data_IF_633492290485
#
_entry.id   IF_633492290485
#
_cell.length_a   1.000
_cell.length_b   1.000
_cell.length_c   1.000
_cell.angle_alpha   90.00
_cell.angle_beta   90.00
_cell.angle_gamma   90.00
#
_symmetry.space_group_name_H-M   'P 1'
#
loop_
_entity.id
_entity.type
_entity.pdbx_description
1 polymer ?
#
# COMPACT_ATOMS: atom_id res chain seq x y z
N UNK A 1 -16.60 6.79 -1.91
CA UNK A 1 -16.35 6.27 -2.89
C UNK A 1 -14.64 6.00 -2.76
N UNK A 2 -13.99 4.95 -3.24
CA UNK A 2 -12.90 4.69 -3.34
C UNK A 2 -11.85 5.65 -4.54
N UNK A 3 -11.01 6.06 -3.43
CA UNK A 3 -10.29 6.81 -4.31
C UNK A 3 -9.01 6.28 -5.33
N UNK A 4 -8.82 4.90 -5.46
CA UNK A 4 -8.18 4.39 -6.11
C UNK A 4 -8.75 2.93 -6.79
N UNK A 5 -8.61 2.16 -7.28
CA UNK A 5 -9.12 0.38 -8.09
C UNK A 5 -8.23 0.26 -8.23
N UNK A 6 -7.59 -1.47 -8.30
CA UNK A 6 -7.33 -2.48 -8.67
C UNK A 6 -8.37 -3.37 -9.95
N UNK A 7 -7.14 -3.17 -10.81
CA UNK A 7 -7.41 -4.36 -11.78
C UNK A 7 -6.47 -5.63 -11.99
N UNK A 8 -6.63 -6.28 -11.37
CA UNK A 8 -5.85 -7.25 -11.95
C UNK A 8 -4.89 -7.42 -10.83
N UNK A 9 -3.15 -7.10 -10.89
CA UNK A 9 -2.39 -6.53 -10.06
C UNK A 9 -1.73 -5.15 -10.23
N UNK A 10 -2.55 -3.99 -10.62
CA UNK A 10 -2.41 -2.79 -11.04
C UNK A 10 -3.34 -1.97 -10.12
N UNK A 11 -2.33 -0.74 -9.84
CA UNK A 11 -3.61 0.30 -9.13
C UNK A 11 -3.43 1.20 -9.98
N UNK A 12 -4.86 2.08 -9.84
CA UNK A 12 -5.16 3.04 -10.69
C UNK A 12 -6.15 3.99 -9.98
N UNK A 13 -5.16 5.36 -9.98
CA UNK A 13 -5.86 6.21 -8.86
C UNK A 13 -7.03 6.65 -9.78
N UNK A 14 -7.83 7.68 -9.27
CA UNK A 14 -9.31 8.10 -9.92
C UNK A 14 -9.56 8.77 -11.18
N UNK A 15 -8.89 8.89 -11.72
CA UNK A 15 -8.45 9.28 -12.94
C UNK A 15 -7.71 8.41 -14.10
N UNK A 16 -7.97 7.46 -13.73
CA UNK A 16 -7.67 6.32 -14.31
C UNK A 16 -6.16 5.83 -14.52
N UNK A 17 -4.95 6.33 -14.21
CA UNK A 17 -3.95 6.79 -14.29
C UNK A 17 -3.15 5.27 -13.57
N UNK A 18 -2.39 4.71 -14.02
CA UNK A 18 -1.94 3.65 -13.22
C UNK A 18 -0.67 4.38 -12.40
N UNK A 19 -0.78 3.26 -11.02
CA UNK A 19 0.02 4.23 -10.20
C UNK A 19 1.46 3.37 -9.63
N UNK A 20 1.01 2.14 -10.30
CA UNK A 20 1.98 0.63 -10.02
C UNK A 20 1.30 -0.44 -10.14
N UNK A 21 2.12 -1.37 -9.57
CA UNK A 21 1.06 -2.79 -8.83
C UNK A 21 2.41 -3.79 -8.35
N UNK A 22 1.63 -4.42 -7.62
CA UNK A 22 2.18 -5.68 -6.66
C UNK A 22 2.13 -6.83 -7.40
N UNK A 23 3.76 -7.55 -7.39
CA UNK A 23 3.73 -8.58 -7.35
C UNK A 23 4.51 -9.52 -6.43
N UNK A 24 3.20 -10.67 -6.18
CA UNK A 24 3.99 -11.16 -5.18
C UNK A 24 3.77 -10.44 -3.57
N UNK A 25 4.53 -10.00 -3.23
CA UNK A 25 4.87 -8.79 -1.93
C UNK A 25 5.84 -8.04 -2.19
N UNK A 26 6.14 -7.97 -3.35
CA UNK A 26 6.84 -6.51 -3.47
C UNK A 26 6.13 -4.97 -4.35
N UNK A 27 6.46 -4.23 -4.35
CA UNK A 27 5.22 -2.84 -5.12
C UNK A 27 5.82 -2.69 -5.99
N UNK A 28 5.43 -2.14 -6.97
CA UNK A 28 6.58 -1.31 -7.97
C UNK A 28 5.31 0.09 -8.34
N UNK A 29 6.44 1.08 -9.25
CA UNK A 29 5.90 2.67 -9.48
C UNK A 29 5.26 1.89 -11.07
N UNK A 30 4.88 2.52 -11.20
CA UNK A 30 4.23 2.59 -13.23
C UNK A 30 5.77 2.44 -14.03
N UNK A 31 6.79 2.89 -13.92
CA UNK A 31 7.69 2.54 -14.42
C UNK A 31 8.61 1.43 -14.27
N UNK A 32 8.31 0.72 -13.49
CA UNK A 32 8.70 -1.00 -13.25
C UNK A 32 9.44 -0.83 -12.17
N UNK A 33 9.97 0.22 -11.35
CA UNK A 33 11.10 0.33 -10.17
C UNK A 33 10.41 0.10 -8.82
N UNK A 34 11.31 -0.42 -8.20
CA UNK A 34 10.59 -1.31 -6.93
C UNK A 34 10.67 -0.17 -5.87
N UNK A 35 9.27 0.27 -5.41
CA UNK A 35 9.15 1.07 -4.63
C UNK A 35 9.22 0.51 -2.81
N UNK A 36 9.19 -0.72 -2.44
CA UNK A 36 8.95 -1.57 -1.63
C UNK A 36 8.40 -2.61 -1.62
N UNK A 37 8.32 -3.41 -0.24
CA UNK A 37 8.31 -4.54 -0.27
C UNK A 37 6.91 -5.19 1.20
N UNK A 38 6.35 -6.12 1.33
CA UNK A 38 5.97 -6.68 2.51
C UNK A 38 6.29 -7.88 3.03
N UNK A 39 6.99 -7.96 3.95
CA UNK A 39 7.75 -8.72 4.23
C UNK A 39 7.28 -9.32 6.13
N UNK A 40 6.50 -10.38 5.85
CA UNK A 40 5.32 -10.93 7.00
C UNK A 40 4.60 -9.30 7.26
N UNK A 41 4.46 -9.10 8.35
CA UNK A 41 3.45 -7.91 8.40
C UNK A 41 4.52 -6.78 8.70
N UNK A 42 5.35 -6.51 8.13
CA UNK A 42 6.17 -5.56 7.93
C UNK A 42 6.24 -4.80 6.80
N UNK A 43 6.28 -3.57 6.58
CA UNK A 43 6.06 -3.09 5.25
C UNK A 43 7.61 -2.30 5.51
N UNK A 44 8.05 -2.42 4.30
CA UNK A 44 9.51 -1.55 3.98
C UNK A 44 10.00 -0.96 2.55
N UNK A 45 10.54 0.34 2.49
CA UNK A 45 10.69 0.67 1.44
C UNK A 45 11.65 0.25 0.71
N UNK A 46 12.32 1.20 -0.50
CA UNK A 46 13.11 0.74 -1.45
C UNK A 46 14.67 0.57 -0.97
N UNK A 47 14.70 1.42 -0.07
CA UNK A 47 15.98 1.26 0.41
C UNK A 47 16.29 0.66 2.18
N UNK A 48 14.63 -0.90 2.09
CA UNK A 48 14.79 -1.35 2.95
C UNK A 48 14.59 -0.97 4.48
N UNK A 49 13.72 0.01 4.51
CA UNK A 49 13.75 1.02 6.12
C UNK A 49 12.59 0.41 6.30
N UNK A 50 12.13 0.33 7.09
CA UNK A 50 10.68 -0.47 7.95
C UNK A 50 9.80 1.00 7.63
N UNK A 51 8.65 0.94 7.10
CA UNK A 51 8.06 2.02 6.74
C UNK A 51 6.57 2.10 7.84
N UNK A 52 6.36 0.67 8.38
CA UNK A 52 5.23 0.53 8.97
C UNK A 52 5.05 -1.19 9.37
N UNK A 53 4.04 -1.34 10.22
CA UNK A 53 4.13 -2.71 10.62
C UNK A 53 2.39 -3.02 10.67
N UNK A 54 2.09 -4.35 10.79
CA UNK A 54 0.63 -4.48 11.36
C UNK A 54 0.62 -5.54 12.26
N UNK A 55 0.10 -5.43 13.23
CA UNK A 55 -0.24 -6.31 14.19
C UNK A 55 -1.77 -5.84 14.57
N UNK A 56 -2.15 -7.44 15.03
CA UNK A 56 -3.66 -7.77 14.54
C UNK A 56 -4.75 -6.84 14.18
N UNK A 57 -4.48 -6.75 12.65
CA UNK A 57 -5.11 -6.05 11.90
C UNK A 57 -5.42 -4.64 11.46
N UNK A 58 -4.06 -3.94 13.30
CA UNK A 58 -4.44 -3.43 12.89
C UNK A 58 -2.70 -2.41 12.04
N UNK A 59 -2.53 -0.84 11.58
CA UNK A 59 -1.21 -0.93 11.33
C UNK A 59 -0.80 -0.07 12.05
N UNK A 60 0.66 0.07 11.57
CA UNK A 60 1.66 1.08 13.20
C UNK A 60 2.37 1.77 12.37
N UNK A 61 2.96 3.07 12.50
CA UNK A 61 3.85 3.81 11.87
C UNK A 61 5.57 3.11 12.45
N UNK A 62 6.17 3.41 11.85
CA UNK A 62 7.41 2.85 11.92
C UNK A 62 8.11 3.78 13.61
N UNK A 63 7.09 4.80 14.05
CA UNK A 63 7.88 5.55 15.05
C UNK A 63 6.46 4.76 16.29
N UNK A 64 6.01 3.72 15.82
CA UNK A 64 4.38 3.28 16.76
C UNK A 64 3.43 3.78 16.75
N UNK A 65 3.43 4.74 15.57
CA UNK A 65 1.82 5.54 16.01
C UNK A 65 0.63 4.57 15.28
N UNK A 66 -0.18 4.45 15.57
CA UNK A 66 -1.71 3.80 15.07
C UNK A 66 -1.80 4.48 13.68
N UNK A 67 -2.08 4.22 12.84
CA UNK A 67 -2.32 4.92 11.90
C UNK A 67 -3.92 4.35 11.65
N UNK A 68 -4.56 3.10 11.85
CA UNK A 68 -5.77 2.36 11.27
C UNK A 68 -5.55 1.20 10.94
N UNK A 69 -6.69 0.83 10.69
CA UNK A 69 -6.76 -0.72 10.67
C UNK A 69 -6.99 -1.55 9.16
N UNK A 70 -6.65 -2.66 8.81
CA UNK A 70 -6.12 -3.30 7.17
C UNK A 70 -7.51 -2.24 6.48
N UNK A 71 -8.59 -3.20 7.39
CA UNK A 71 -9.79 -2.51 6.25
C UNK A 71 -9.96 -0.93 6.13
N UNK A 72 -9.85 -0.01 7.17
CA UNK A 72 -9.66 0.86 6.44
C UNK A 72 -8.27 1.36 5.08
N UNK A 73 -7.58 1.32 4.88
CA UNK A 73 -6.98 1.13 3.89
C UNK A 73 -7.84 0.37 3.04
N UNK A 74 -8.06 -0.59 2.67
CA UNK A 74 -8.53 -1.28 1.93
C UNK A 74 -10.28 -0.87 1.32
N UNK A 75 -10.67 -0.11 2.37
CA UNK A 75 -11.52 0.56 1.97
C UNK A 75 -11.73 1.79 0.71
N UNK A 76 -10.31 2.11 0.35
CA UNK A 76 -9.80 3.58 -0.34
C UNK A 76 -9.36 2.93 -1.37
N UNK A 77 -9.73 1.43 -1.91
CA UNK A 77 -9.20 1.34 -2.63
C UNK A 77 -10.54 0.03 -3.28
N UNK A 78 -10.84 0.59 -4.73
CA UNK A 78 -11.86 -0.42 -5.23
C UNK A 78 -11.47 -1.80 -5.66
N UNK A 79 -12.08 -3.01 -5.22
CA UNK A 79 -11.62 -4.22 -5.33
C UNK A 79 -10.09 -4.41 -4.95
N UNK A 80 -10.35 -4.22 -3.63
CA UNK A 80 -8.77 -3.90 -2.82
C UNK A 80 -8.48 -5.47 -2.52
N UNK A 81 -7.08 -5.90 -3.09
CA UNK A 81 -6.41 -7.09 -2.75
C UNK A 81 -6.61 -7.69 -0.65
N UNK A 82 -6.34 -8.96 -0.64
CA UNK A 82 -6.82 -9.31 0.52
C UNK A 82 -5.74 -9.02 1.28
N UNK A 83 -5.37 -8.36 2.58
CA UNK A 83 -4.34 -8.45 3.56
C UNK A 83 -3.79 -7.22 3.43
N UNK A 84 -2.50 -7.79 4.02
CA UNK A 84 -1.60 -6.46 4.06
C UNK A 84 -1.20 -5.99 3.03
N UNK A 85 -1.11 -6.85 1.58
CA UNK A 85 -0.66 -6.09 0.94
C UNK A 85 -1.54 -4.71 -0.08
N UNK A 86 -2.69 -4.46 0.71
CA UNK A 86 -3.47 -3.28 -0.10
C UNK A 86 -2.54 -2.34 0.72
N UNK A 87 -2.69 -2.08 2.21
CA UNK A 87 -1.74 -1.50 2.63
C UNK A 87 -0.33 -0.48 2.44
N UNK A 88 0.07 -1.94 1.72
CA UNK A 88 1.27 -1.92 1.45
C UNK A 88 1.97 -0.53 -0.04
N UNK A 89 0.56 -1.27 -0.70
CA UNK A 89 0.25 -0.59 -1.82
C UNK A 89 -0.28 0.86 -1.80
N UNK A 90 -0.64 1.48 -0.81
CA UNK A 90 -1.35 3.02 -0.37
C UNK A 90 -0.25 3.43 -0.20
N UNK A 91 0.82 3.12 1.45
CA UNK A 91 1.80 3.57 1.32
C UNK A 91 2.86 3.95 0.58
N UNK A 92 3.29 2.71 -0.25
CA UNK A 92 4.18 3.18 -1.20
C UNK A 92 4.24 3.83 -2.37
N UNK A 93 2.44 3.97 -3.07
CA UNK A 93 2.39 4.20 -4.33
C UNK A 93 1.59 5.25 -4.30
N UNK A 94 0.70 5.69 -3.07
CA UNK A 94 -0.18 6.62 -2.92
C UNK A 94 0.42 7.78 -1.77
N UNK A 95 1.20 8.54 -2.40
CA UNK A 95 1.48 9.41 -1.18
C UNK A 95 0.30 10.26 -0.49
N UNK A 96 0.56 10.53 0.33
CA UNK A 96 -0.47 11.03 1.72
C UNK A 96 -0.53 12.72 1.48
N UNK A 97 -1.55 13.07 1.16
CA UNK A 97 -1.52 14.65 0.50
C UNK A 97 -0.32 15.48 1.45
N UNK A 98 0.25 15.79 0.95
CA UNK A 98 0.73 16.93 2.22
C UNK A 98 0.18 18.34 1.80
N UNK A 99 -0.79 18.31 3.39
CA UNK A 99 -1.68 19.51 3.94
C UNK A 99 -1.22 20.44 3.35
#
# INVERSE_FOLDING_TARGET
MAEYRMQGSDLYDRNKNRMGYARENTVFDAVNRRMGYLRGSDIYDATNRRMAYIKELEVYSSTNNRMGRIEDFRKRIDKAPEGPIAVALLMLLAKPEEG
#
